data_IF_748365396917
#
_entry.id   IF_748365396917
#
_cell.length_a   1.000
_cell.length_b   1.000
_cell.length_c   1.000
_cell.angle_alpha   90.00
_cell.angle_beta   90.00
_cell.angle_gamma   90.00
#
_symmetry.space_group_name_H-M   'P 1'
#
loop_
_entity.id
_entity.type
_entity.pdbx_description
1 polymer ?
#
# COMPACT_ATOMS: atom_id res chain seq x y z
N UNK A 1 3.44 -6.34 -5.75
CA UNK A 1 1.69 -6.76 -5.24
C UNK A 1 1.17 -7.60 -6.46
N UNK A 2 1.45 -6.98 -7.63
CA UNK A 2 0.91 -8.15 -8.97
C UNK A 2 1.55 -9.87 -8.65
N UNK A 3 2.92 -9.61 -8.37
CA UNK A 3 3.26 -11.37 -7.94
C UNK A 3 2.39 -12.14 -7.34
N UNK A 4 1.89 -11.52 -5.98
CA UNK A 4 1.70 -11.51 -4.76
C UNK A 4 -0.30 -12.33 -5.01
N UNK A 5 -0.85 -11.16 -6.00
CA UNK A 5 -2.22 -11.13 -6.19
C UNK A 5 -1.96 -12.37 -7.15
N UNK A 6 -1.50 -12.41 -7.97
CA UNK A 6 -1.51 -14.05 -9.29
C UNK A 6 -1.20 -15.08 -8.78
N UNK A 7 -0.43 -15.12 -7.52
CA UNK A 7 -0.16 -16.76 -6.85
C UNK A 7 -1.64 -16.71 -6.11
N UNK A 8 -1.87 -15.61 -5.30
CA UNK A 8 -3.32 -16.28 -5.03
C UNK A 8 -4.13 -16.61 -5.66
N UNK A 9 -4.27 -15.86 -6.73
CA UNK A 9 -5.43 -16.25 -7.68
C UNK A 9 -5.44 -17.86 -8.23
N UNK A 10 -4.01 -18.30 -8.83
CA UNK A 10 -3.95 -19.63 -9.08
C UNK A 10 -3.74 -20.86 -7.81
N UNK A 11 -3.58 -20.09 -6.50
CA UNK A 11 -3.99 -21.00 -5.63
C UNK A 11 -5.00 -21.34 -5.36
N UNK A 12 -5.66 -20.37 -5.47
CA UNK A 12 -7.33 -20.02 -5.31
C UNK A 12 -8.20 -21.37 -6.84
N UNK A 13 -7.50 -20.99 -7.73
CA UNK A 13 -8.17 -22.09 -9.10
C UNK A 13 -7.77 -23.24 -8.86
N UNK A 14 -6.55 -23.40 -8.50
CA UNK A 14 -6.21 -25.01 -7.80
C UNK A 14 -6.76 -25.37 -6.81
N UNK A 15 -7.07 -24.95 -5.87
CA UNK A 15 -8.27 -25.13 -4.44
C UNK A 15 -9.75 -25.79 -5.26
N UNK A 16 -10.66 -24.62 -5.78
CA UNK A 16 -11.08 -24.73 -6.85
C UNK A 16 -11.51 -26.25 -8.00
N UNK A 17 -10.43 -26.19 -8.62
CA UNK A 17 -10.29 -27.49 -9.51
C UNK A 17 -10.36 -28.21 -8.71
N UNK A 18 -9.16 -28.38 -7.58
CA UNK A 18 -9.46 -29.64 -6.59
C UNK A 18 -10.90 -30.29 -5.86
N UNK A 19 -11.44 -29.22 -5.53
CA UNK A 19 -12.84 -29.23 -4.84
C UNK A 19 -14.10 -29.64 -5.76
N UNK A 20 -14.43 -29.37 -7.09
CA UNK A 20 -14.79 -30.25 -7.79
C UNK A 20 -14.38 -31.18 -8.15
N UNK A 21 -13.25 -32.13 -8.39
CA UNK A 21 -13.09 -33.73 -8.49
C UNK A 21 -13.91 -34.42 -7.27
N UNK A 22 -14.27 -33.57 -6.06
CA UNK A 22 -14.84 -34.58 -5.45
C UNK A 22 -16.23 -34.36 -5.32
N UNK A 23 -17.37 -35.41 -4.91
CA UNK A 23 -18.84 -35.65 -5.29
C UNK A 23 -19.29 -34.64 -4.67
N UNK A 24 -20.45 -33.88 -4.90
CA UNK A 24 -21.19 -32.64 -4.06
C UNK A 24 -21.39 -32.99 -2.88
N UNK A 25 -20.94 -32.73 -1.69
CA UNK A 25 -21.17 -33.31 -0.34
C UNK A 25 -22.36 -32.24 -0.08
N UNK A 26 -22.86 -32.30 0.54
CA UNK A 26 -24.56 -31.86 0.84
C UNK A 26 -24.43 -30.31 1.45
N UNK A 27 -23.15 -29.58 1.54
CA UNK A 27 -23.19 -28.27 2.26
C UNK A 27 -22.81 -27.24 1.31
N UNK A 28 -23.89 -26.76 0.21
CA UNK A 28 -23.76 -25.80 -0.80
C UNK A 28 -23.56 -24.50 0.16
N UNK A 29 -23.43 -23.93 1.46
CA UNK A 29 -23.28 -23.12 2.24
C UNK A 29 -21.81 -23.05 2.55
N UNK A 30 -21.19 -24.08 2.79
CA UNK A 30 -19.62 -24.06 3.25
C UNK A 30 -19.08 -23.24 1.48
N UNK A 31 -19.14 -23.76 0.40
CA UNK A 31 -18.60 -23.62 -0.74
C UNK A 31 -19.13 -21.83 -1.13
N UNK A 32 -20.36 -21.34 -0.66
CA UNK A 32 -20.78 -19.86 -0.65
C UNK A 32 -19.75 -19.13 0.12
N UNK A 33 -19.53 -19.43 1.55
CA UNK A 33 -18.64 -18.94 2.25
C UNK A 33 -17.43 -18.93 2.20
N UNK A 34 -16.54 -19.57 1.42
CA UNK A 34 -15.31 -19.87 1.40
C UNK A 34 -15.10 -18.68 -0.40
N UNK A 35 -16.21 -18.98 -1.02
CA UNK A 35 -16.29 -18.13 -2.38
C UNK A 35 -16.09 -16.40 -1.71
N UNK A 36 -17.26 -16.37 -0.97
CA UNK A 36 -17.28 -14.92 -0.42
C UNK A 36 -15.80 -14.12 0.01
N UNK A 37 -15.43 -15.50 0.86
CA UNK A 37 -14.01 -14.61 1.23
C UNK A 37 -12.67 -14.30 0.49
N UNK A 38 -13.23 -15.41 -0.40
CA UNK A 38 -11.37 -15.46 -1.68
C UNK A 38 -11.84 -13.59 -2.34
N UNK A 39 -13.17 -13.46 -2.57
CA UNK A 39 -13.43 -12.36 -3.16
C UNK A 39 -13.29 -11.07 -2.02
N UNK A 40 -13.40 -11.03 -1.27
CA UNK A 40 -12.79 -9.87 0.06
C UNK A 40 -11.63 -9.78 0.04
N UNK A 41 -10.78 -10.77 -0.04
CA UNK A 41 -9.09 -10.79 -0.09
C UNK A 41 -9.08 -10.62 -1.47
N UNK A 42 -9.24 -10.44 -2.41
CA UNK A 42 -9.04 -10.11 -3.77
C UNK A 42 -9.46 -8.68 -4.06
N UNK A 43 -10.31 -7.95 -3.42
CA UNK A 43 -10.50 -6.67 -3.51
C UNK A 43 -9.83 -6.38 -2.27
N UNK A 44 -9.66 -6.62 -1.30
CA UNK A 44 -8.58 -6.22 -0.24
C UNK A 44 -7.25 -5.79 -1.17
N UNK A 45 -6.84 -7.16 -1.32
CA UNK A 45 -5.15 -7.01 -2.29
C UNK A 45 -5.26 -5.97 -3.27
N UNK A 46 -6.47 -5.97 -4.36
CA UNK A 46 -6.79 -4.74 -5.13
C UNK A 46 -6.70 -3.20 -4.93
N UNK A 47 -7.67 -3.19 -3.44
CA UNK A 47 -7.47 -1.64 -2.42
C UNK A 47 -5.78 -1.41 -2.35
N UNK A 48 -4.69 -2.13 -2.49
CA UNK A 48 -3.65 -1.72 -2.09
C UNK A 48 -2.54 -1.78 -3.65
N UNK A 49 -3.13 -2.09 -4.90
CA UNK A 49 -2.26 -2.18 -5.62
C UNK A 49 -1.77 -0.61 -6.17
N UNK A 50 -2.73 0.72 -5.85
CA UNK A 50 -1.98 1.70 -6.11
C UNK A 50 -1.93 2.42 -5.24
N UNK A 51 -0.86 3.68 -5.54
CA UNK A 51 -0.78 4.51 -4.07
C UNK A 51 -0.85 6.10 -5.38
N UNK A 52 -1.68 6.70 -4.35
CA UNK A 52 -1.96 8.31 -4.90
C UNK A 52 -1.36 8.84 -4.03
N UNK A 53 -0.70 9.96 -4.28
CA UNK A 53 0.20 11.47 -3.68
C UNK A 53 -0.61 12.44 -4.18
N UNK A 54 -1.23 13.14 -3.45
CA UNK A 54 -1.98 14.58 -3.80
C UNK A 54 -1.44 15.76 -2.85
N UNK A 55 -0.94 16.79 -3.34
CA UNK A 55 -0.38 17.94 -2.56
C UNK A 55 -1.78 18.93 -2.89
N UNK A 56 -2.11 19.46 -1.52
CA UNK A 56 -3.40 20.62 -1.78
C UNK A 56 -2.61 21.68 -0.82
N UNK A 57 -3.72 22.57 -0.49
CA UNK A 57 -2.64 24.00 -0.58
C UNK A 57 -2.14 24.09 1.15
N UNK A 58 -2.36 23.18 1.86
CA UNK A 58 -1.83 23.11 3.09
C UNK A 58 -1.63 21.59 4.12
N UNK A 59 -1.73 20.56 2.82
CA UNK A 59 -1.25 19.43 2.98
C UNK A 59 -1.44 18.17 1.50
N UNK A 60 -0.63 17.39 1.97
CA UNK A 60 0.26 16.46 1.40
C UNK A 60 -0.79 14.92 1.90
N UNK A 61 -1.40 14.60 0.90
CA UNK A 61 -2.29 13.51 0.99
C UNK A 61 -2.19 12.05 -0.09
N UNK A 62 -1.83 10.87 1.10
CA UNK A 62 -1.97 9.82 0.26
C UNK A 62 -3.31 8.69 0.50
N UNK A 63 -3.26 8.42 -0.71
CA UNK A 63 -4.63 7.53 -0.88
C UNK A 63 -4.28 6.20 -1.47
N UNK A 64 -4.70 4.95 -0.71
CA UNK A 64 -4.34 3.88 -1.61
C UNK A 64 -5.50 2.90 -2.16
N UNK A 65 -5.42 2.45 -3.37
CA UNK A 65 -6.89 2.09 -4.50
C UNK A 65 -7.67 2.88 -4.58
N UNK A 66 -9.07 2.62 -4.51
CA UNK A 66 -9.88 3.17 -4.60
C UNK A 66 -10.25 4.29 -3.01
N UNK A 67 -9.14 4.19 -2.57
CA UNK A 67 -9.10 5.54 -1.16
C UNK A 67 -9.59 5.06 -0.01
N UNK A 68 -9.81 4.00 0.08
CA UNK A 68 -10.50 3.49 1.11
C UNK A 68 -9.50 3.37 2.28
N UNK A 69 -7.81 3.66 1.91
CA UNK A 69 -6.98 4.07 3.20
C UNK A 69 -6.27 5.35 2.79
N UNK A 70 -6.36 6.43 3.52
CA UNK A 70 -5.83 8.01 3.48
C UNK A 70 -5.20 8.52 4.56
N UNK A 71 -4.18 9.14 4.37
CA UNK A 71 -3.45 10.15 5.73
C UNK A 71 -3.59 11.02 4.53
N UNK A 72 -3.24 12.41 5.62
CA UNK A 72 -3.22 13.50 5.45
C UNK A 72 -1.90 14.09 6.32
N UNK A 73 -1.03 14.63 5.85
CA UNK A 73 0.23 15.38 6.55
C UNK A 73 0.25 17.08 5.99
N UNK A 74 0.00 17.46 7.20
CA UNK A 74 0.49 19.09 7.14
C UNK A 74 1.59 19.42 6.81
N UNK A 75 1.97 20.31 5.46
CA UNK A 75 2.84 20.94 5.01
C UNK A 75 3.49 21.79 6.19
N UNK A 76 3.23 22.31 7.01
CA UNK A 76 3.85 22.83 8.26
C UNK A 76 4.40 22.39 9.35
N UNK A 77 3.86 20.78 9.17
CA UNK A 77 4.71 20.34 10.35
C UNK A 77 6.26 19.01 9.75
N UNK A 78 6.30 19.71 8.19
CA UNK A 78 7.03 18.56 7.49
C UNK A 78 8.58 19.64 7.86
N UNK A 79 10.03 19.18 8.35
CA UNK A 79 11.24 19.46 8.87
C UNK A 79 11.81 18.91 7.71
N UNK A 80 11.97 17.98 7.13
CA UNK A 80 13.01 17.50 5.98
C UNK A 80 12.20 16.36 4.97
N UNK A 81 13.06 16.37 4.08
CA UNK A 81 12.53 15.49 2.81
C UNK A 81 13.31 15.25 2.00
N UNK A 82 13.28 13.70 1.82
CA UNK A 82 15.06 13.39 1.42
C UNK A 82 14.19 12.14 0.25
N UNK A 83 14.93 11.38 -1.22
CA UNK A 83 14.67 10.49 -1.58
C UNK A 83 15.80 9.71 -0.92
N UNK A 84 14.87 8.26 -0.58
CA UNK A 84 15.80 7.19 -0.31
C UNK A 84 15.38 5.77 -1.28
N UNK A 85 15.96 5.48 -0.71
CA UNK A 85 15.88 3.45 -1.33
C UNK A 85 14.93 2.92 -0.05
N UNK A 86 14.26 2.02 -0.36
CA UNK A 86 13.53 0.81 0.61
C UNK A 86 14.36 -0.36 0.08
N UNK A 87 14.47 -0.65 1.36
CA UNK A 87 14.81 -2.01 1.18
C UNK A 87 14.17 -3.20 0.88
N UNK A 88 14.28 -4.17 0.03
CA UNK A 88 13.56 -5.91 -0.06
C UNK A 88 12.79 -5.76 0.67
N UNK A 89 13.40 -5.59 1.93
CA UNK A 89 12.77 -6.94 3.63
C UNK A 89 11.57 -5.41 4.11
N UNK A 90 11.37 -4.39 3.45
CA UNK A 90 10.36 -3.65 3.98
C UNK A 90 9.10 -4.18 3.06
N UNK A 91 9.13 -4.51 2.16
CA UNK A 91 7.81 -5.15 1.72
C UNK A 91 6.67 -4.10 1.13
N UNK A 92 5.59 -4.73 0.85
CA UNK A 92 4.32 -3.43 0.20
C UNK A 92 3.31 -3.06 1.40
N UNK A 93 2.52 -2.11 0.87
CA UNK A 93 1.50 -2.30 1.94
C UNK A 93 1.61 -0.83 3.02
N UNK A 94 0.73 -0.97 3.81
CA UNK A 94 1.34 -0.05 5.08
C UNK A 94 1.96 -0.82 6.09
N UNK A 95 3.22 -0.48 6.74
CA UNK A 95 3.96 -1.02 7.62
C UNK A 95 4.47 -0.15 8.82
N UNK A 96 4.67 -0.64 9.86
CA UNK A 96 5.27 0.27 11.23
C UNK A 96 6.69 -0.19 11.34
N UNK A 97 7.54 0.25 10.71
CA UNK A 97 9.16 -0.14 11.28
C UNK A 97 9.73 0.30 12.84
N UNK A 98 9.74 -0.70 13.25
CA UNK A 98 10.25 -0.19 15.22
C UNK A 98 12.06 -0.02 15.24
N UNK A 99 12.42 0.16 14.00
CA UNK A 99 14.18 0.71 14.43
C UNK A 99 14.51 0.87 12.87
N UNK A 100 14.68 2.37 12.62
CA UNK A 100 13.87 3.33 13.13
C UNK A 100 12.64 3.40 13.33
N UNK A 101 12.21 3.68 14.21
CA UNK A 101 10.38 3.97 14.29
C UNK A 101 10.16 5.03 12.75
N UNK A 102 9.52 4.06 12.17
CA UNK A 102 8.74 5.21 10.83
C UNK A 102 7.42 4.07 9.98
N UNK A 103 7.01 4.85 9.71
CA UNK A 103 5.79 4.25 8.42
C UNK A 103 6.07 4.64 7.24
N UNK A 104 5.90 3.00 7.06
CA UNK A 104 6.54 2.77 5.61
C UNK A 104 5.01 2.50 4.71
N UNK A 105 4.65 3.72 3.38
CA UNK A 105 3.77 3.13 2.59
C UNK A 105 4.38 2.97 1.41
N UNK A 106 4.16 1.81 0.78
CA UNK A 106 4.67 1.33 -0.17
C UNK A 106 3.74 0.29 -1.41
N UNK A 107 3.86 0.58 -2.48
CA UNK A 107 3.19 -0.52 -3.77
C UNK A 107 3.80 -1.45 -3.83
N UNK A 108 4.80 -0.68 -4.80
CA UNK A 108 6.09 -1.20 -5.17
C UNK A 108 7.20 -0.29 -5.59
N UNK A 109 8.06 -1.44 -6.10
CA UNK A 109 9.41 -0.43 -6.07
C UNK A 109 10.42 -0.24 -4.95
N UNK A 110 11.66 0.21 -5.09
CA UNK A 110 12.11 0.54 -4.12
C UNK A 110 12.49 1.94 -3.59
N UNK A 111 11.66 2.84 -4.73
CA UNK A 111 12.17 4.32 -4.55
C UNK A 111 11.00 4.91 -3.56
N UNK A 112 11.68 5.68 -2.66
CA UNK A 112 10.68 6.70 -2.02
C UNK A 112 10.73 7.78 -1.23
N UNK A 113 9.89 8.61 -0.89
CA UNK A 113 10.60 10.00 -0.29
C UNK A 113 10.05 9.88 1.30
N UNK A 114 11.39 10.24 1.87
CA UNK A 114 11.23 10.07 3.69
C UNK A 114 10.77 11.82 3.90
N UNK A 115 9.91 11.60 4.71
CA UNK A 115 9.16 13.15 5.39
C UNK A 115 9.43 12.51 6.57
N UNK A 116 9.75 14.17 7.40
CA UNK A 116 10.04 13.71 8.57
C UNK A 116 9.64 15.22 9.22
N UNK A 117 8.38 14.53 10.17
CA UNK A 117 7.41 15.69 10.70
C UNK A 117 7.90 16.22 11.89
N UNK A 118 7.83 17.41 12.02
CA UNK A 118 8.27 18.30 13.45
C UNK A 118 8.22 17.17 14.93
N UNK A 119 7.51 16.85 15.09
CA UNK A 119 7.32 15.87 16.41
C UNK A 119 8.45 14.23 16.07
N UNK A 120 9.63 13.95 15.24
CA UNK A 120 10.33 13.70 15.25
C UNK A 120 9.50 12.45 14.33
N UNK A 121 8.35 12.02 14.13
CA UNK A 121 7.82 10.87 12.96
C UNK A 121 8.35 10.57 11.68
N UNK A 122 8.66 9.47 11.41
CA UNK A 122 9.60 9.43 9.83
C UNK A 122 8.14 8.63 9.34
N UNK A 123 7.73 9.18 8.06
CA UNK A 123 7.21 8.56 7.31
C UNK A 123 7.76 8.19 5.21
N UNK A 124 7.69 7.26 5.15
CA UNK A 124 8.02 7.18 3.78
C UNK A 124 7.20 6.55 3.27
N UNK A 125 7.11 7.31 2.18
CA UNK A 125 6.23 7.33 0.82
C UNK A 125 6.70 6.55 -0.49
N UNK A 126 6.22 5.45 -1.27
CA UNK A 126 7.30 4.50 -2.49
C UNK A 126 6.10 5.63 -3.41
N UNK A 127 7.05 6.09 -4.56
CA UNK A 127 6.92 6.48 -6.10
C UNK A 127 8.02 6.34 -6.92
N UNK A 128 7.29 6.26 -8.11
CA UNK A 128 7.94 5.63 -9.44
C UNK A 128 8.94 6.68 -9.69
N UNK A 129 8.16 8.32 -8.92
CA UNK A 129 8.91 9.32 -9.77
C UNK A 129 9.64 10.34 -8.06
N UNK A 130 10.61 9.73 -7.63
CA UNK A 130 10.88 10.73 -6.15
C UNK A 130 11.42 11.79 -6.47
N UNK A 131 12.08 12.20 -7.60
CA UNK A 131 12.77 13.54 -7.78
C UNK A 131 11.22 14.76 -7.83
N UNK A 132 10.49 14.00 -8.30
CA UNK A 132 8.95 15.08 -8.92
C UNK A 132 8.33 15.13 -7.45
N UNK A 133 8.10 13.97 -6.65
CA UNK A 133 7.19 14.37 -5.59
C UNK A 133 8.31 14.98 -4.58
N UNK A 134 9.57 14.95 -4.29
CA UNK A 134 10.22 15.86 -3.54
C UNK A 134 10.34 16.90 -3.43
N UNK A 135 10.62 17.73 -5.00
CA UNK A 135 10.63 18.99 -5.96
C UNK A 135 9.03 19.50 -5.60
N UNK A 136 7.90 18.58 -5.75
CA UNK A 136 6.61 19.06 -5.73
C UNK A 136 6.17 19.90 -4.08
N UNK A 137 6.52 18.24 -3.27
CA UNK A 137 6.80 18.78 -1.75
C UNK A 137 7.25 20.27 -1.20
N UNK A 138 8.59 20.52 -1.97
CA UNK A 138 9.52 21.33 -1.16
C UNK A 138 8.75 23.18 -2.25
N UNK A 139 8.48 22.46 -2.75
CA UNK A 139 7.28 23.72 -3.92
C UNK A 139 6.22 24.21 -2.91
N UNK A 140 5.56 23.30 -2.22
CA UNK A 140 4.91 23.46 -1.77
C UNK A 140 4.74 24.09 -0.17
N UNK A 141 6.27 23.81 0.19
CA UNK A 141 6.30 24.19 1.63
C UNK A 141 7.09 25.66 1.56
N UNK A 142 7.51 25.78 0.37
CA UNK A 142 8.20 27.27 -0.19
C UNK A 142 9.32 26.83 0.47
N UNK A 143 10.23 26.33 0.59
CA UNK A 143 11.52 25.87 0.75
C UNK A 143 12.87 25.34 -0.42
#
# INVERSE_FOLDING_TARGET
MLVVTLAVLAFFAWAYITARAEPPSYYSGTNFLITAIMVLILLTLASFTTLTTSIDKNCLQIKFGYGIFRKKFLLSEIVSIKQVKNHWYYGCGIRLWLWPKMWIYNVSGFDAVEIIMRKGRIYRIGTDVPSELETAIKRAINI
#
